data_IF_181078228590
#
_entry.id   IF_181078228590
#
_cell.length_a   1.000
_cell.length_b   1.000
_cell.length_c   1.000
_cell.angle_alpha   90.00
_cell.angle_beta   90.00
_cell.angle_gamma   90.00
#
_symmetry.space_group_name_H-M   'P 1'
#
loop_
_entity.id
_entity.type
_entity.pdbx_description
1 polymer ?
#
# COMPACT_ATOMS: atom_id res chain seq x y z
N UNK A 1 13.62 12.61 -18.75
CA UNK A 1 13.22 12.21 -17.30
C UNK A 1 11.48 11.73 -17.98
N UNK A 2 10.83 10.54 -18.10
CA UNK A 2 9.34 10.28 -18.19
C UNK A 2 9.01 9.86 -16.70
N UNK A 3 7.63 9.75 -16.47
CA UNK A 3 7.27 9.28 -15.25
C UNK A 3 5.59 8.69 -16.01
N UNK A 4 5.51 7.48 -15.92
CA UNK A 4 4.44 7.37 -15.65
C UNK A 4 3.61 6.31 -14.89
N UNK A 5 2.36 6.38 -14.61
CA UNK A 5 1.41 6.30 -13.81
C UNK A 5 0.77 5.01 -14.71
N UNK A 6 0.16 4.08 -14.00
CA UNK A 6 -0.58 3.12 -14.53
C UNK A 6 -0.91 1.83 -13.82
N UNK A 7 -2.20 0.75 -14.16
CA UNK A 7 -1.92 -0.41 -13.05
C UNK A 7 -0.79 -1.02 -13.29
N UNK A 8 -0.85 -2.10 -12.48
CA UNK A 8 0.54 -3.33 -12.99
C UNK A 8 0.63 -3.75 -14.41
N UNK A 9 -0.49 -4.38 -15.14
CA UNK A 9 -0.23 -4.88 -16.26
C UNK A 9 0.07 -4.04 -17.21
N UNK A 10 -0.06 -2.70 -17.33
CA UNK A 10 0.54 -1.85 -18.59
C UNK A 10 1.91 -1.32 -17.76
N UNK A 11 2.07 -0.92 -16.78
CA UNK A 11 3.12 -0.98 -16.17
C UNK A 11 4.59 -2.08 -16.79
N UNK A 12 3.86 -3.24 -16.44
CA UNK A 12 5.05 -4.13 -16.84
C UNK A 12 4.86 -5.03 -18.73
N UNK A 13 3.60 -4.14 -19.26
CA UNK A 13 4.21 -4.47 -20.81
C UNK A 13 4.59 -3.17 -20.85
N UNK A 14 4.83 -2.20 -21.06
CA UNK A 14 5.82 -1.13 -20.76
C UNK A 14 6.97 -0.95 -20.43
N UNK A 15 7.08 -1.89 -19.71
CA UNK A 15 8.52 -2.38 -19.25
C UNK A 15 9.20 -3.58 -19.92
N UNK A 16 8.59 -4.13 -20.24
CA UNK A 16 9.05 -5.60 -21.36
C UNK A 16 9.28 -4.50 -22.76
N UNK A 17 8.11 -3.89 -23.18
CA UNK A 17 8.58 -3.27 -24.55
C UNK A 17 9.70 -2.37 -24.97
N UNK A 18 10.34 -1.99 -23.50
CA UNK A 18 11.68 -1.08 -23.56
C UNK A 18 10.88 0.09 -23.71
N UNK A 19 9.37 0.66 -22.94
CA UNK A 19 9.05 1.80 -23.58
C UNK A 19 9.33 2.25 -21.66
N UNK A 20 9.82 1.66 -20.28
CA UNK A 20 10.07 2.34 -19.30
C UNK A 20 11.12 1.36 -18.90
N UNK A 21 12.35 1.86 -18.06
CA UNK A 21 13.40 1.53 -17.55
C UNK A 21 13.64 0.79 -16.39
N UNK A 22 13.04 1.60 -15.02
CA UNK A 22 12.46 0.67 -14.41
C UNK A 22 10.79 1.21 -13.52
N UNK A 23 10.53 0.03 -12.99
CA UNK A 23 9.23 0.07 -12.37
C UNK A 23 9.03 -0.05 -11.06
N UNK A 24 8.20 0.84 -9.95
CA UNK A 24 8.21 0.83 -8.70
C UNK A 24 6.78 -0.19 -8.53
N UNK A 25 6.91 -1.36 -8.07
CA UNK A 25 6.16 -2.55 -7.77
C UNK A 25 6.15 -3.02 -6.52
N UNK A 26 5.11 -3.71 -6.07
CA UNK A 26 5.22 -5.16 -5.11
C UNK A 26 5.97 -6.17 -5.16
N UNK A 27 7.06 -6.85 -4.39
CA UNK A 27 7.63 -7.67 -4.42
C UNK A 27 7.33 -9.36 -4.97
N UNK A 28 5.45 -9.24 -5.13
CA UNK A 28 4.85 -10.28 -5.08
C UNK A 28 4.56 -10.39 -6.46
N UNK A 29 4.77 -9.05 -7.55
CA UNK A 29 4.16 -9.05 -8.49
C UNK A 29 5.78 -8.81 -9.45
N UNK A 30 6.94 -8.78 -8.89
CA UNK A 30 8.05 -9.21 -9.53
C UNK A 30 8.04 -11.17 -10.33
N UNK A 31 8.05 -11.08 -11.68
CA UNK A 31 8.28 -12.15 -12.72
C UNK A 31 9.67 -12.23 -13.00
N UNK A 32 9.76 -13.71 -13.42
CA UNK A 32 11.35 -13.96 -13.57
C UNK A 32 11.86 -13.40 -14.61
N UNK A 33 11.53 -12.30 -15.34
CA UNK A 33 11.86 -11.57 -16.69
C UNK A 33 12.56 -10.35 -16.01
N UNK A 34 12.56 -10.13 -14.78
CA UNK A 34 12.99 -9.02 -14.02
C UNK A 34 14.05 -9.29 -13.35
N UNK A 35 14.98 -8.51 -12.59
CA UNK A 35 15.53 -8.27 -11.42
C UNK A 35 14.80 -7.11 -10.31
N UNK A 36 14.89 -7.33 -9.46
CA UNK A 36 14.44 -6.35 -8.31
C UNK A 36 14.99 -5.45 -6.94
N UNK A 37 15.35 -4.54 -7.25
CA UNK A 37 16.18 -3.84 -5.92
C UNK A 37 14.77 -3.75 -4.33
N UNK A 38 15.33 -4.01 -3.28
CA UNK A 38 14.26 -3.69 -2.45
C UNK A 38 14.59 -2.05 -2.00
N UNK A 39 13.54 -1.45 -1.56
CA UNK A 39 13.18 0.01 -1.28
C UNK A 39 13.15 0.25 -0.12
N UNK A 40 12.04 -1.02 0.68
CA UNK A 40 11.60 -1.22 2.05
C UNK A 40 10.18 -1.64 2.40
N UNK A 41 9.76 -1.92 3.09
CA UNK A 41 8.26 -2.30 3.42
C UNK A 41 7.20 -1.17 3.62
N UNK A 42 5.90 -1.22 3.14
CA UNK A 42 5.06 -0.26 3.78
C UNK A 42 3.65 -0.92 4.32
N UNK A 43 3.09 -0.84 5.55
CA UNK A 43 1.93 -1.14 5.99
C UNK A 43 0.53 -1.19 4.80
N UNK A 44 -0.60 -1.85 5.32
CA UNK A 44 -1.62 -1.67 4.95
C UNK A 44 -2.96 -1.28 5.66
N UNK A 45 -3.42 0.00 5.59
CA UNK A 45 -4.15 -0.01 6.98
C UNK A 45 -5.50 0.19 6.57
N UNK A 46 -6.47 0.26 7.18
CA UNK A 46 -7.58 0.55 7.51
C UNK A 46 -8.04 2.10 7.46
N UNK A 47 -8.90 2.70 6.74
CA UNK A 47 -9.14 4.35 6.32
C UNK A 47 -10.30 4.18 6.81
N UNK A 48 -11.12 5.17 7.92
CA UNK A 48 -12.20 5.19 8.47
C UNK A 48 -12.42 7.26 8.59
N UNK A 49 -13.62 7.68 8.67
CA UNK A 49 -14.01 8.68 8.72
C UNK A 49 -13.79 9.04 10.21
N UNK A 50 -13.17 10.13 10.34
CA UNK A 50 -12.79 10.93 12.02
C UNK A 50 -14.19 10.64 13.09
N UNK A 51 -15.29 11.01 12.49
CA UNK A 51 -16.48 10.33 13.41
C UNK A 51 -16.71 8.97 13.71
N UNK A 52 -16.29 8.42 12.71
CA UNK A 52 -17.01 6.45 12.48
C UNK A 52 -16.77 6.13 13.61
N UNK A 53 -18.00 5.31 14.09
CA UNK A 53 -18.18 5.03 16.18
C UNK A 53 -17.55 3.59 16.22
N UNK A 54 -16.17 3.14 15.03
CA UNK A 54 -15.72 1.98 15.13
C UNK A 54 -13.96 2.63 15.58
N UNK A 55 -14.03 3.96 15.89
CA UNK A 55 -12.87 4.58 16.19
C UNK A 55 -12.47 4.42 17.24
N UNK A 56 -13.68 4.39 18.23
CA UNK A 56 -13.58 3.69 19.62
C UNK A 56 -13.72 2.17 19.98
N UNK A 57 -12.76 1.36 19.05
CA UNK A 57 -13.00 -0.27 19.27
C UNK A 57 -11.48 0.08 18.84
N UNK A 58 -10.17 0.87 18.41
CA UNK A 58 -9.28 0.59 18.33
C UNK A 58 -8.27 0.68 19.30
N UNK A 59 -7.09 -0.56 19.78
CA UNK A 59 -6.41 -0.71 20.72
C UNK A 59 -5.20 -0.08 20.45
N UNK A 60 -4.22 0.67 21.11
CA UNK A 60 -3.24 0.78 21.04
C UNK A 60 -1.94 -0.22 20.66
N UNK A 61 -1.07 -0.05 19.88
CA UNK A 61 0.05 -1.41 19.85
C UNK A 61 0.95 -0.57 20.18
N UNK A 62 1.92 -1.39 20.67
CA UNK A 62 3.36 -1.23 21.37
C UNK A 62 4.33 -0.92 20.31
N UNK A 63 5.12 0.15 19.87
CA UNK A 63 5.80 0.38 19.40
C UNK A 63 5.22 0.76 17.14
N UNK A 64 4.20 0.78 17.26
CA UNK A 64 3.52 1.16 16.16
C UNK A 64 2.84 2.57 16.02
N UNK A 65 2.76 3.49 14.87
CA UNK A 65 2.11 4.42 14.79
C UNK A 65 0.82 4.15 14.96
N UNK A 66 0.06 3.20 14.71
CA UNK A 66 -0.97 3.21 14.18
C UNK A 66 -1.78 2.58 15.01
N UNK A 67 -2.73 2.81 15.60
CA UNK A 67 -3.44 1.79 16.64
C UNK A 67 -4.29 0.64 15.83
N UNK A 68 -4.13 -0.61 16.74
CA UNK A 68 -5.12 -2.03 15.46
C UNK A 68 -6.55 -1.58 15.83
N UNK A 69 -7.33 -1.74 14.84
CA UNK A 69 -8.53 -1.88 14.41
C UNK A 69 -8.81 -3.42 13.96
N UNK A 70 -9.55 -4.30 14.40
CA UNK A 70 -9.78 -5.66 14.00
C UNK A 70 -11.12 -5.43 13.10
N UNK A 71 -10.42 -6.05 11.62
CA UNK A 71 -11.38 -6.14 10.46
C UNK A 71 -12.38 -6.27 10.70
N UNK A 72 -12.32 -8.13 11.46
CA UNK A 72 -13.89 -8.30 11.66
C UNK A 72 -14.82 -7.13 12.29
N UNK A 73 -14.37 -6.24 12.89
CA UNK A 73 -15.44 -5.45 12.87
C UNK A 73 -16.08 -4.17 12.06
N UNK A 74 -15.70 -4.60 10.46
CA UNK A 74 -16.32 -3.66 9.27
C UNK A 74 -17.35 -4.57 8.50
N UNK A 75 -17.99 -5.93 9.79
CA UNK A 75 -18.99 -6.28 8.66
C UNK A 75 -20.06 -5.56 8.78
N UNK A 76 -20.68 -5.32 7.91
CA UNK A 76 -22.16 -4.89 7.66
C UNK A 76 -21.85 -3.15 7.49
N UNK A 77 -20.78 -2.80 7.32
CA UNK A 77 -20.38 -1.63 6.44
C UNK A 77 -20.37 -1.60 5.08
N UNK A 78 -20.16 -0.44 4.57
CA UNK A 78 -19.94 -0.10 2.89
C UNK A 78 -18.25 -0.26 2.71
N UNK A 79 -17.93 -1.04 2.16
CA UNK A 79 -16.20 -0.99 2.21
C UNK A 79 -16.00 -1.17 0.63
N UNK A 80 -15.15 0.61 0.57
CA UNK A 80 -14.08 0.65 -0.81
C UNK A 80 -13.34 -0.40 -1.01
N UNK A 81 -13.30 -0.77 -2.18
CA UNK A 81 -12.02 -1.84 -2.54
C UNK A 81 -11.74 -1.21 -3.86
N UNK A 82 -10.26 -1.67 -4.17
CA UNK A 82 -9.97 -1.38 -5.45
C UNK A 82 -10.32 -2.26 -6.92
N UNK A 83 -10.11 -1.88 -7.90
CA UNK A 83 -10.60 -3.01 -9.09
C UNK A 83 -9.65 -4.27 -9.15
N UNK A 84 -9.86 -5.35 -9.38
CA UNK A 84 -9.78 -6.35 -9.66
C UNK A 84 -7.69 -6.41 -10.53
N UNK A 85 -8.00 -5.22 -11.01
CA UNK A 85 -6.58 -4.78 -11.96
C UNK A 85 -5.59 -4.56 -11.26
N UNK A 86 -6.12 -4.22 -9.94
CA UNK A 86 -4.56 -3.29 -8.52
C UNK A 86 -4.26 -4.47 -7.73
N UNK A 87 -3.06 -4.51 -7.79
CA UNK A 87 -2.36 -5.24 -6.93
C UNK A 87 -3.03 -5.03 -5.43
N UNK A 88 -3.16 -3.86 -4.98
CA UNK A 88 -4.15 -3.98 -3.79
C UNK A 88 -4.68 -4.59 -3.51
N UNK A 89 -5.90 -5.14 -4.52
CA UNK A 89 -7.35 -5.61 -4.23
C UNK A 89 -6.63 -7.08 -4.45
N UNK A 90 -5.27 -7.89 -4.12
CA UNK A 90 -5.68 -9.16 -3.66
C UNK A 90 -5.17 -9.03 -2.26
N UNK A 91 -4.89 -8.00 -1.52
CA UNK A 91 -4.86 -7.97 -0.21
C UNK A 91 -5.85 -7.70 0.71
N UNK A 92 -6.33 -7.03 -0.24
CA UNK A 92 -7.62 -6.33 0.47
C UNK A 92 -9.17 -7.32 0.66
N UNK A 93 -9.24 -8.58 -0.25
CA UNK A 93 -9.88 -9.27 -0.46
C UNK A 93 -9.47 -10.52 0.68
N UNK A 94 -7.90 -10.60 0.85
CA UNK A 94 -7.20 -11.46 2.02
C UNK A 94 -7.79 -11.23 2.94
N UNK A 95 -7.52 -9.78 3.62
CA UNK A 95 -7.73 -9.38 4.93
C UNK A 95 -9.35 -9.61 5.19
N UNK A 96 -10.37 -9.23 3.97
CA UNK A 96 -11.65 -9.50 3.80
C UNK A 96 -12.30 -11.05 4.48
N UNK A 97 -11.17 -12.49 3.94
CA UNK A 97 -11.25 -13.32 4.24
C UNK A 97 -10.44 -14.07 5.39
N UNK A 98 -9.56 -13.63 5.41
CA UNK A 98 -9.02 -13.95 6.78
C UNK A 98 -9.80 -13.24 8.26
N UNK A 99 -10.24 -12.19 8.43
CA UNK A 99 -10.79 -11.87 9.18
C UNK A 99 -12.43 -12.30 9.11
N UNK A 100 -12.80 -12.93 8.13
CA UNK A 100 -13.91 -13.11 7.99
C UNK A 100 -15.35 -12.06 8.10
N UNK A 101 -14.82 -11.28 7.16
CA UNK A 101 -15.61 -9.95 7.23
C UNK A 101 -16.62 -9.93 6.11
N UNK A 102 -18.05 -9.82 6.69
CA UNK A 102 -19.33 -9.49 6.04
C UNK A 102 -19.77 -8.04 5.59
N UNK A 103 -19.07 -7.68 4.25
CA UNK A 103 -19.21 -6.57 3.85
C UNK A 103 -21.01 -6.04 3.93
N UNK A 104 -21.49 -5.22 4.21
CA UNK A 104 -22.87 -4.97 3.88
C UNK A 104 -23.39 -4.26 2.92
N UNK A 105 -21.88 -3.50 2.10
CA UNK A 105 -21.90 -3.47 0.84
C UNK A 105 -20.45 -3.08 0.49
N UNK A 106 -20.01 -3.72 -1.23
CA UNK A 106 -18.93 -3.52 -2.02
C UNK A 106 -19.10 -2.72 -2.85
N UNK A 107 -18.13 -1.25 -2.77
CA UNK A 107 -17.98 -0.38 -3.88
C UNK A 107 -16.67 -0.35 -4.53
N UNK A 108 -16.75 -0.75 -5.66
CA UNK A 108 -15.16 -0.15 -6.53
C UNK A 108 -14.44 0.73 -6.71
N UNK A 109 -13.82 1.32 -6.16
CA UNK A 109 -12.92 2.37 -7.09
C UNK A 109 -11.62 2.44 -8.00
N UNK A 110 -11.29 2.88 -8.81
CA UNK A 110 -10.28 2.69 -9.79
C UNK A 110 -8.90 3.01 -9.01
N UNK A 111 -8.97 4.03 -7.75
CA UNK A 111 -7.64 3.98 -7.04
C UNK A 111 -7.97 3.87 -5.74
N UNK A 112 -7.17 4.11 -4.68
CA UNK A 112 -6.83 4.15 -3.47
C UNK A 112 -6.87 5.39 -3.54
N UNK A 113 -6.64 6.63 -3.87
CA UNK A 113 -7.20 8.17 -3.35
C UNK A 113 -8.52 8.20 -3.70
N UNK A 114 -9.55 7.84 -4.62
CA UNK A 114 -10.68 8.22 -4.68
C UNK A 114 -11.20 7.63 -3.73
N UNK A 115 -10.74 6.04 -3.27
CA UNK A 115 -11.50 5.41 -1.88
C UNK A 115 -10.95 6.65 -0.77
N UNK A 116 -10.01 6.57 -0.62
CA UNK A 116 -9.95 7.13 0.55
C UNK A 116 -10.69 8.65 1.29
N UNK A 117 -10.91 9.38 -0.45
CA UNK A 117 -12.01 10.65 -0.22
C UNK A 117 -12.86 10.26 -0.15
N UNK A 118 -13.65 8.95 -0.58
CA UNK A 118 -15.00 8.84 -0.47
C UNK A 118 -14.92 8.59 0.89
N UNK A 119 -14.34 8.00 1.50
CA UNK A 119 -13.87 7.59 2.79
C UNK A 119 -14.19 9.01 4.07
N UNK A 120 -13.11 9.77 3.43
CA UNK A 120 -13.34 11.11 4.09
C UNK A 120 -14.43 11.78 3.83
N UNK A 121 -15.85 11.58 3.27
CA UNK A 121 -17.42 11.98 2.73
C UNK A 121 -17.73 11.46 3.44
N UNK A 122 -17.71 10.23 4.27
CA UNK A 122 -18.76 9.34 5.50
C UNK A 122 -19.09 8.24 4.88
N UNK A 123 -18.85 7.85 3.42
CA UNK A 123 -19.68 7.08 2.32
C UNK A 123 -19.34 5.87 2.61
N UNK A 124 -18.22 5.33 3.52
CA UNK A 124 -17.89 4.46 3.99
C UNK A 124 -16.29 4.09 4.18
N UNK A 125 -16.00 2.57 4.56
CA UNK A 125 -15.00 3.00 4.88
C UNK A 125 -13.77 1.97 3.48
N UNK A 126 -12.63 1.59 4.14
CA UNK A 126 -11.67 1.41 2.90
C UNK A 126 -10.19 0.92 3.56
N UNK A 127 -9.40 0.71 2.26
CA UNK A 127 -8.06 0.44 2.71
C UNK A 127 -7.20 1.67 2.12
N UNK A 128 -6.00 1.15 2.54
CA UNK A 128 -4.85 2.58 2.28
C UNK A 128 -3.80 2.06 2.15
N UNK A 129 -3.08 2.30 1.22
CA UNK A 129 -1.18 1.73 1.60
C UNK A 129 -0.58 3.05 2.85
N UNK A 130 0.43 2.96 3.64
CA UNK A 130 0.76 4.07 4.03
C UNK A 130 1.27 5.12 3.58
N UNK A 131 2.23 4.67 2.26
CA UNK A 131 2.51 5.78 1.35
C UNK A 131 1.35 7.21 0.92
N UNK A 132 0.22 6.53 0.78
CA UNK A 132 -0.44 7.47 0.41
C UNK A 132 -0.88 8.65 1.55
N UNK A 133 -0.93 8.08 3.33
CA UNK A 133 -1.25 9.16 3.92
C UNK A 133 -0.48 10.29 3.91
N UNK A 134 0.58 10.30 3.76
CA UNK A 134 1.08 11.46 3.42
C UNK A 134 0.97 12.65 2.48
N UNK A 135 0.07 12.39 1.66
CA UNK A 135 0.49 12.59 0.53
C UNK A 135 -1.14 13.65 -0.08
N UNK A 136 -1.77 12.88 0.32
CA UNK A 136 -3.61 13.09 0.26
C UNK A 136 -4.19 13.48 1.19
N UNK A 137 -4.61 15.01 0.71
CA UNK A 137 -5.63 16.19 1.65
C UNK A 137 -6.84 15.93 1.76
N UNK A 138 -7.71 15.54 2.63
CA UNK A 138 -8.81 15.55 2.95
C UNK A 138 -10.02 16.51 3.31
N UNK A 139 -11.34 16.54 3.01
CA UNK A 139 -11.82 17.67 3.29
C UNK A 139 -12.38 17.27 4.61
N UNK A 140 -12.63 16.59 5.10
CA UNK A 140 -12.76 15.71 6.22
C UNK A 140 -11.80 15.35 7.30
N UNK A 141 -11.88 15.09 8.33
CA UNK A 141 -10.42 14.27 9.29
C UNK A 141 -11.22 12.81 9.16
N UNK A 142 -9.82 11.84 8.79
CA UNK A 142 -10.07 10.64 8.76
C UNK A 142 -9.08 10.11 9.83
N UNK A 143 -9.37 8.71 10.32
CA UNK A 143 -7.85 7.95 10.78
C UNK A 143 -7.93 6.41 10.42
N UNK A 144 -6.76 6.38 10.77
CA UNK A 144 -6.04 5.08 10.28
C UNK A 144 -5.38 4.20 10.79
N UNK A 145 -5.78 2.99 10.88
CA UNK A 145 -5.33 1.76 11.79
C UNK A 145 -4.55 0.59 11.41
N UNK A 146 -3.85 0.45 11.84
CA UNK A 146 -2.71 -0.84 11.53
C UNK A 146 -3.78 -2.16 11.54
N UNK A 147 -3.40 -3.65 10.83
CA UNK A 147 -4.02 -4.74 10.58
C UNK A 147 -3.16 -5.29 11.46
N UNK A 148 -2.49 -5.76 10.53
CA UNK A 148 -1.03 -6.88 10.84
C UNK A 148 0.03 -7.04 9.68
N UNK A 149 0.71 -6.06 10.11
CA UNK A 149 1.91 -5.90 8.98
C UNK A 149 2.90 -6.86 8.67
N UNK A 150 3.02 -7.81 9.86
CA UNK A 150 3.84 -9.27 9.00
C UNK A 150 3.22 -10.03 8.53
N UNK A 151 1.59 -9.81 7.97
CA UNK A 151 1.21 -10.32 7.35
C UNK A 151 0.39 -10.13 6.33
N UNK A 152 0.44 -8.64 6.08
CA UNK A 152 -0.34 -7.71 5.10
C UNK A 152 0.79 -6.65 4.64
N UNK A 153 1.59 -6.92 5.27
CA UNK A 153 2.64 -5.26 5.18
C UNK A 153 2.75 -6.07 3.61
N UNK A 154 3.45 -4.82 2.91
CA UNK A 154 4.08 -5.32 1.17
C UNK A 154 5.17 -4.80 0.88
N UNK A 155 6.17 -5.66 0.66
CA UNK A 155 7.70 -5.03 0.63
C UNK A 155 7.43 -4.34 -1.27
N UNK A 156 8.37 -3.12 -0.78
CA UNK A 156 8.73 -2.20 -2.43
C UNK A 156 9.68 -2.69 -2.79
N UNK A 157 9.75 -2.57 -4.32
CA UNK A 157 10.82 -2.41 -5.43
C UNK A 157 10.56 -1.69 -6.24
N UNK A 158 12.15 -1.46 -6.66
CA UNK A 158 12.28 -1.41 -7.90
C UNK A 158 12.68 -2.37 -8.58
N UNK A 159 11.69 -2.83 -10.24
CA UNK A 159 12.34 -3.35 -10.72
C UNK A 159 12.57 -3.26 -12.20
N UNK A 160 13.29 -3.92 -13.00
CA UNK A 160 14.21 -3.68 -14.18
C UNK A 160 14.05 -4.60 -14.78
N UNK A 161 14.06 -5.01 -16.08
CA UNK A 161 14.26 -6.03 -16.61
C UNK A 161 15.69 -6.94 -16.63
N UNK A 162 15.61 -8.16 -16.53
CA UNK A 162 16.92 -9.35 -16.21
C UNK A 162 18.02 -8.86 -17.00
N UNK A 163 17.48 -8.93 -18.92
CA UNK A 163 18.47 -8.88 -20.07
C UNK A 163 19.06 -7.79 -20.10
N UNK A 164 19.20 -6.49 -18.90
CA UNK A 164 19.72 -5.34 -19.20
C UNK A 164 20.59 -4.74 -18.11
N UNK A 165 21.87 -4.37 -18.77
CA UNK A 165 22.65 -4.07 -17.59
C UNK A 165 22.01 -2.82 -17.25
N UNK A 166 22.54 -2.14 -15.68
CA UNK A 166 22.01 -1.07 -15.65
C UNK A 166 22.71 0.20 -16.16
N UNK A 167 22.25 0.92 -16.76
CA UNK A 167 22.90 2.29 -17.12
C UNK A 167 23.15 3.11 -15.42
N UNK A 168 24.21 4.25 -16.00
CA UNK A 168 24.31 5.33 -14.86
C UNK A 168 23.67 5.95 -14.82
N UNK A 169 22.53 6.51 -15.30
CA UNK A 169 21.33 7.27 -14.82
C UNK A 169 20.28 6.47 -13.95
N UNK A 170 20.21 4.52 -14.42
CA UNK A 170 19.41 4.11 -13.72
C UNK A 170 20.00 3.43 -12.35
N UNK A 171 20.63 3.43 -12.41
CA UNK A 171 22.16 3.11 -10.59
C UNK A 171 21.43 4.91 -9.87
N UNK A 172 21.67 5.79 -10.55
CA UNK A 172 21.76 6.60 -9.70
C UNK A 172 20.29 7.39 -9.58
N UNK A 173 19.49 6.87 -10.28
CA UNK A 173 17.73 6.99 -10.31
C UNK A 173 17.74 5.98 -8.90
N UNK A 174 17.59 4.49 -8.56
CA UNK A 174 17.89 3.58 -8.08
C UNK A 174 18.24 3.88 -6.35
N UNK A 175 19.52 4.35 -6.87
CA UNK A 175 19.71 5.23 -5.21
C UNK A 175 19.48 6.37 -4.61
N UNK A 176 18.84 7.45 -5.49
CA UNK A 176 17.84 8.09 -5.24
C UNK A 176 16.26 7.97 -4.55
N UNK A 177 16.16 6.52 -4.94
CA UNK A 177 14.86 5.77 -4.74
C UNK A 177 15.15 5.51 -3.50
N UNK A 178 15.99 4.08 -2.80
CA UNK A 178 17.16 4.42 -2.10
C UNK A 178 16.63 5.04 -0.36
N UNK A 179 17.60 6.22 -0.93
CA UNK A 179 17.91 7.00 0.23
C UNK A 179 16.64 7.74 0.56
N UNK A 180 15.15 8.30 -0.85
CA UNK A 180 14.11 8.68 -0.24
C UNK A 180 13.43 7.39 0.25
N UNK A 181 13.07 6.26 -0.13
CA UNK A 181 12.96 4.99 1.00
C UNK A 181 13.30 4.93 2.02
N UNK A 182 14.48 5.25 2.57
CA UNK A 182 14.66 5.06 3.37
C UNK A 182 14.05 5.91 4.61
N UNK A 183 14.11 7.26 4.45
CA UNK A 183 13.60 8.23 4.77
C UNK A 183 12.00 7.66 4.91
N UNK A 184 11.28 7.29 4.25
CA UNK A 184 10.30 7.14 3.91
C UNK A 184 9.53 5.83 5.33
N UNK A 185 10.37 4.79 4.89
CA UNK A 185 9.98 4.03 5.59
C UNK A 185 10.79 3.80 6.88
N UNK A 186 11.70 4.21 7.12
CA UNK A 186 12.27 4.46 8.59
C UNK A 186 11.87 5.38 9.68
N UNK A 187 10.93 6.40 9.32
CA UNK A 187 10.15 7.00 9.91
C UNK A 187 9.05 6.32 10.70
N UNK A 188 8.75 4.71 10.39
CA UNK A 188 8.19 3.89 10.85
C UNK A 188 8.08 2.42 11.56
N UNK A 189 9.51 2.57 11.57
CA UNK A 189 10.29 1.32 12.86
C UNK A 189 11.36 2.03 13.28
N UNK A 190 10.68 2.33 14.99
CA UNK A 190 11.28 2.70 16.07
C UNK A 190 11.70 1.46 17.04
N UNK A 191 11.47 0.15 16.13
CA UNK A 191 11.58 -0.57 17.30
C UNK A 191 12.95 -1.67 16.50
N UNK A 192 13.65 -2.41 17.25
CA UNK A 192 14.64 -3.16 16.65
C UNK A 192 14.62 -3.96 16.58
N UNK A 193 15.06 -4.44 15.70
CA UNK A 193 14.57 -6.06 14.74
C UNK A 193 15.03 -6.89 15.86
N UNK A 194 14.42 -8.31 16.13
CA UNK A 194 14.62 -9.21 16.76
C UNK A 194 15.77 -10.17 16.01
N UNK A 195 16.73 -9.79 15.34
CA UNK A 195 17.44 -10.19 14.86
C UNK A 195 18.97 -10.24 15.89
N UNK A 196 19.06 -9.06 16.26
CA UNK A 196 20.41 -8.34 16.99
C UNK A 196 20.26 -8.92 18.14
N UNK A 197 19.38 -9.50 18.94
CA UNK A 197 19.63 -10.64 20.00
C UNK A 197 20.03 -11.88 20.30
#
# INVERSE_FOLDING_TARGET
>A
MVIREGNLADLTIMLKNRELDLVVLSQSDVTSEMEAVPLGMEDFLLILPGDHPLNEKAVPVEGSKFDFLDPHLLSGETIFLNTEMQSARRVEEKILKDYKVKPGRIRVVRNMELGAQLVAEGLGVGFIRQGYQKNIHYPKPVKYYTIDISRYGQDVVVAYRRDVELTKPMRAMIMQMKDAAEEYFCLLYTSPSPRDA
#
